data_IF_735251532504
#
_entry.id   IF_735251532504
#
_cell.length_a   1.000
_cell.length_b   1.000
_cell.length_c   1.000
_cell.angle_alpha   90.00
_cell.angle_beta   90.00
_cell.angle_gamma   90.00
#
_symmetry.space_group_name_H-M   'P 1'
#
loop_
_entity.id
_entity.type
_entity.pdbx_description
1 polymer ?
#
# COMPACT_ATOMS: atom_id res chain seq x y z
N UNK A 1 7.69 -0.85 -19.94
CA UNK A 1 6.37 -0.04 -19.61
C UNK A 1 5.97 -0.97 -18.11
N UNK A 2 6.10 -0.63 -17.00
CA UNK A 2 5.22 -1.34 -15.88
C UNK A 2 4.30 -2.13 -15.93
N UNK A 3 3.89 -3.34 -15.64
CA UNK A 3 2.55 -3.69 -16.25
C UNK A 3 2.49 -3.98 -14.58
N UNK A 4 0.79 -3.92 -14.55
CA UNK A 4 0.15 -4.03 -12.95
C UNK A 4 0.12 -5.76 -13.09
N UNK A 5 0.65 -5.56 -12.17
CA UNK A 5 0.42 -7.52 -10.92
C UNK A 5 -0.35 -7.52 -10.07
N UNK A 6 -1.03 -8.81 -9.74
CA UNK A 6 -1.57 -9.08 -8.86
C UNK A 6 -0.89 -9.01 -7.13
N UNK A 7 -1.70 -8.81 -6.33
CA UNK A 7 -0.93 -8.01 -5.38
C UNK A 7 -0.63 -9.23 -4.53
N UNK A 8 -1.15 -10.54 -4.86
CA UNK A 8 -0.43 -11.28 -3.86
C UNK A 8 1.58 -11.16 -4.61
N UNK A 9 1.62 -11.26 -5.33
CA UNK A 9 3.23 -11.21 -5.92
C UNK A 9 3.67 -9.94 -5.78
N UNK A 10 3.20 -9.01 -4.65
CA UNK A 10 4.22 -7.87 -4.19
C UNK A 10 5.02 -8.23 -3.49
N UNK A 11 5.84 -7.55 -3.50
CA UNK A 11 7.16 -7.18 -2.79
C UNK A 11 6.90 -7.10 -1.60
N UNK A 12 7.28 -7.97 -0.39
CA UNK A 12 6.73 -7.87 0.89
C UNK A 12 8.27 -7.29 2.42
N UNK A 13 8.94 -6.76 1.54
CA UNK A 13 10.28 -6.27 2.01
C UNK A 13 10.42 -4.78 1.94
N UNK A 14 9.41 -4.24 2.27
CA UNK A 14 9.45 -2.91 2.22
C UNK A 14 9.55 -2.23 1.02
N UNK A 15 9.89 -2.58 -0.45
CA UNK A 15 10.28 -1.88 -1.62
C UNK A 15 8.79 -1.01 -1.85
N UNK A 16 9.35 0.02 -2.11
CA UNK A 16 8.12 1.11 -2.79
C UNK A 16 7.74 0.63 -3.94
N UNK A 17 6.01 0.67 -3.73
CA UNK A 17 5.37 0.13 -5.64
C UNK A 17 4.86 0.69 -5.68
N UNK A 18 4.00 1.57 -6.93
CA UNK A 18 2.84 1.75 -6.62
C UNK A 18 1.72 0.85 -6.71
N UNK A 19 0.55 1.21 -5.67
CA UNK A 19 -0.65 0.27 -5.48
C UNK A 19 -2.18 0.92 -6.21
N UNK A 20 -3.40 -0.22 -6.52
CA UNK A 20 -4.22 -0.23 -6.57
C UNK A 20 -5.01 -0.68 -5.89
N UNK A 21 -6.12 0.73 -4.94
CA UNK A 21 -6.59 0.14 -4.07
C UNK A 21 -8.28 0.86 -4.50
N UNK A 22 -9.32 0.50 -3.73
CA UNK A 22 -10.49 1.09 -3.91
C UNK A 22 -10.85 2.00 -5.29
N UNK A 23 -10.71 1.48 -6.28
CA UNK A 23 -10.26 2.31 -7.71
C UNK A 23 -9.81 4.08 -7.32
N UNK A 24 -8.50 3.71 -6.96
CA UNK A 24 -7.25 4.68 -6.45
C UNK A 24 -5.57 4.25 -6.52
N UNK A 25 -4.93 5.21 -7.61
CA UNK A 25 -3.43 4.83 -7.55
C UNK A 25 -3.13 5.58 -6.92
N UNK A 26 -1.91 4.97 -5.84
CA UNK A 26 -1.25 5.43 -4.82
C UNK A 26 0.27 4.51 -4.60
N UNK A 27 1.41 5.89 -4.25
CA UNK A 27 2.51 5.06 -4.10
C UNK A 27 2.41 4.54 -2.54
N UNK A 28 2.82 3.06 -2.78
CA UNK A 28 2.69 2.78 -0.78
C UNK A 28 4.03 1.62 -0.70
N UNK A 29 3.90 0.96 0.46
CA UNK A 29 4.82 -0.17 0.66
C UNK A 29 4.33 -1.19 1.66
N UNK A 30 4.89 -2.23 2.12
CA UNK A 30 4.56 -3.35 2.65
C UNK A 30 5.16 -2.72 4.04
N UNK A 31 5.28 -2.60 5.03
CA UNK A 31 6.15 -2.26 6.37
C UNK A 31 5.85 -2.60 7.13
N UNK A 32 6.74 -2.92 8.29
CA UNK A 32 7.49 -3.53 9.80
C UNK A 32 6.27 -2.28 10.64
N UNK A 33 6.16 -2.69 11.56
CA UNK A 33 6.06 -2.17 13.12
C UNK A 33 5.21 -1.28 13.91
N UNK A 34 4.23 -2.00 13.15
CA UNK A 34 2.24 -2.25 13.26
C UNK A 34 2.16 -2.91 14.42
N UNK A 35 1.26 -2.76 14.98
CA UNK A 35 0.79 -3.72 15.85
C UNK A 35 -0.98 -4.30 15.63
N UNK A 36 -1.37 -5.13 15.87
CA UNK A 36 -2.60 -6.09 15.87
C UNK A 36 -3.14 -5.29 17.45
N UNK A 37 -4.71 -5.76 17.08
CA UNK A 37 -5.11 -5.28 18.09
C UNK A 37 -5.04 -6.88 19.71
N UNK A 38 -3.67 -7.09 19.16
CA UNK A 38 -3.46 -8.37 19.88
C UNK A 38 -2.20 -7.86 20.60
N UNK A 39 -1.49 -6.32 20.31
CA UNK A 39 -0.31 -5.74 20.80
C UNK A 39 0.89 -7.17 19.95
N UNK A 40 0.64 -7.68 18.89
CA UNK A 40 1.31 -8.57 18.14
C UNK A 40 2.23 -7.87 16.58
N UNK A 41 3.50 -7.73 16.53
CA UNK A 41 3.74 -7.30 15.32
C UNK A 41 3.23 -7.80 14.09
N UNK A 42 3.15 -6.88 13.61
CA UNK A 42 2.38 -7.17 12.27
C UNK A 42 3.21 -6.50 10.64
N UNK A 43 2.79 -6.42 9.78
CA UNK A 43 2.95 -5.81 8.41
C UNK A 43 1.90 -5.71 7.45
N UNK A 44 1.88 -4.23 7.28
CA UNK A 44 0.49 -4.06 6.81
C UNK A 44 0.63 -3.11 5.29
N UNK A 45 0.39 -2.78 4.26
CA UNK A 45 0.12 -1.89 3.27
C UNK A 45 0.02 -0.75 3.70
N UNK A 46 0.94 0.40 4.05
CA UNK A 46 1.01 1.75 4.13
C UNK A 46 1.03 2.47 2.78
N UNK A 47 0.32 3.60 2.73
CA UNK A 47 0.40 4.63 1.70
C UNK A 47 1.77 5.23 2.29
N UNK A 48 2.28 6.21 1.32
CA UNK A 48 3.46 6.98 0.73
C UNK A 48 3.04 8.48 0.90
N UNK A 49 1.94 8.25 0.89
CA UNK A 49 1.21 10.02 0.63
C UNK A 49 -0.27 9.99 0.64
N UNK A 50 -0.94 11.19 0.61
CA UNK A 50 -2.69 11.11 0.51
C UNK A 50 -3.51 10.47 0.15
N UNK A 51 -3.68 10.15 -1.64
CA UNK A 51 -3.78 9.92 -2.25
C UNK A 51 -4.50 8.15 -1.71
N UNK A 52 -4.45 7.36 -0.46
CA UNK A 52 -4.99 6.50 -0.41
C UNK A 52 -6.49 6.69 -0.38
N UNK A 53 -7.22 5.43 -0.37
CA UNK A 53 -8.82 5.36 0.26
C UNK A 53 -9.00 5.84 1.83
N UNK A 54 -10.25 6.63 1.63
CA UNK A 54 -10.48 7.60 2.89
C UNK A 54 -10.84 6.23 4.24
N UNK A 55 -10.59 4.87 3.99
CA UNK A 55 -10.87 4.47 4.85
C UNK A 55 -10.13 3.26 5.59
N UNK A 56 -8.64 4.29 4.96
CA UNK A 56 -7.17 3.46 5.62
C UNK A 56 -6.85 4.30 6.38
N UNK A 57 -6.74 3.83 7.83
CA UNK A 57 -6.70 5.03 9.19
C UNK A 57 -5.60 5.37 8.93
N UNK A 58 -5.14 6.20 9.13
CA UNK A 58 -3.15 7.05 9.28
C UNK A 58 -2.82 6.02 8.27
N UNK A 59 -3.39 6.12 7.04
CA UNK A 59 -2.66 5.70 5.90
C UNK A 59 -2.39 4.43 5.63
N UNK A 60 -2.83 3.38 6.25
CA UNK A 60 -2.74 2.19 6.62
C UNK A 60 -3.62 1.29 6.42
N UNK A 61 -3.79 -0.02 5.47
CA UNK A 61 -4.70 -0.74 5.30
C UNK A 61 -4.76 -2.01 6.31
N UNK A 62 -5.79 -1.60 7.50
CA UNK A 62 -5.90 -2.14 8.49
C UNK A 62 -6.86 -4.01 7.91
N UNK A 63 -6.98 -5.09 8.77
CA UNK A 63 -7.89 -6.06 8.65
C UNK A 63 -9.27 -5.48 9.22
N UNK A 64 -9.10 -4.48 10.33
CA UNK A 64 -10.42 -3.59 10.82
C UNK A 64 -9.63 -2.30 11.37
N UNK A 65 -10.48 -1.20 10.57
CA UNK A 65 -10.17 0.30 10.75
C UNK A 65 -10.73 0.80 12.32
N UNK A 66 -10.66 1.84 12.08
CA UNK A 66 -11.25 2.62 13.20
C UNK A 66 -13.00 2.88 13.43
N UNK A 67 -13.28 2.64 12.39
CA UNK A 67 -15.10 2.42 12.46
C UNK A 67 -15.71 1.20 12.73
N UNK A 68 -14.28 0.28 12.71
CA UNK A 68 -14.92 -1.40 12.78
C UNK A 68 -15.15 -2.11 11.52
N UNK A 69 -14.46 -1.54 10.44
CA UNK A 69 -14.69 -1.76 9.30
C UNK A 69 -13.92 -2.19 8.72
N UNK A 70 -13.29 -3.53 7.72
CA UNK A 70 -12.17 -3.60 6.94
C UNK A 70 -11.86 -2.64 5.90
N UNK A 71 -10.55 -2.29 6.03
CA UNK A 71 -9.88 -1.06 4.64
C UNK A 71 -10.12 -2.00 3.66
N UNK A 72 -9.99 -1.32 2.40
CA UNK A 72 -10.18 -1.42 1.14
C UNK A 72 -8.88 -2.14 0.56
N UNK A 73 -8.72 -3.51 0.52
CA UNK A 73 -7.58 -3.90 0.17
C UNK A 73 -6.89 -2.94 -1.45
N UNK A 74 -6.06 -3.39 -1.55
CA UNK A 74 -4.80 -3.44 -2.44
C UNK A 74 -5.45 -4.64 -2.98
N UNK A 75 -5.58 -4.70 -4.42
CA UNK A 75 -5.81 -5.52 -5.86
C UNK A 75 -4.61 -5.79 -6.47
N UNK A 76 -3.78 -4.51 -6.99
CA UNK A 76 -2.79 -4.56 -7.56
C UNK A 76 -1.58 -3.88 -7.02
N UNK A 77 -0.42 -4.22 -8.00
CA UNK A 77 1.03 -3.55 -8.00
C UNK A 77 1.27 -3.28 -8.94
N UNK A 78 2.74 -2.24 -9.34
CA UNK A 78 3.47 -2.10 -9.60
C UNK A 78 4.68 -1.44 -9.49
N UNK A 79 5.80 -1.89 -10.10
CA UNK A 79 6.67 -0.87 -9.80
C UNK A 79 6.80 0.31 -9.78
N UNK A 80 7.57 1.21 -9.27
CA UNK A 80 7.39 2.68 -9.08
C UNK A 80 8.06 3.29 -10.31
N UNK A 81 7.40 3.97 -10.98
CA UNK A 81 8.12 4.19 -12.73
C UNK A 81 9.72 5.25 -12.27
N UNK A 82 10.15 4.83 -13.97
CA UNK A 82 11.66 5.22 -13.09
C UNK A 82 11.59 6.65 -13.14
N UNK A 83 12.63 7.85 -11.99
CA UNK A 83 12.44 9.36 -12.66
C UNK A 83 12.40 9.68 -14.08
N UNK A 84 11.56 10.72 -14.44
CA UNK A 84 11.81 11.00 -15.87
C UNK A 84 13.46 11.01 -16.31
N UNK A 85 14.19 10.65 -16.80
CA UNK A 85 15.90 11.21 -17.42
C UNK A 85 15.48 11.69 -18.32
N UNK A 86 15.94 13.01 -18.10
CA UNK A 86 16.07 14.12 -18.61
C UNK A 86 17.59 14.07 -19.39
N UNK A 87 17.64 13.64 -20.83
CA UNK A 87 18.86 14.19 -21.60
C UNK A 87 19.50 15.51 -21.09
N UNK A 88 20.68 15.69 -20.89
CA UNK A 88 21.20 17.31 -21.13
C UNK A 88 21.50 17.63 -22.49
#
# INVERSE_FOLDING_TARGET
MSEWRPIETAPRDSTHVMLRAGGREFPGAYLPGFLDSNDNDCWCWAALGPNHPDDWTGGTCWEVNEDGLPSTKPTHWMPLPAPPQFSD
#
